data_IF_004344544345
#
_entry.id   IF_004344544345
#
_cell.length_a   1.000
_cell.length_b   1.000
_cell.length_c   1.000
_cell.angle_alpha   90.00
_cell.angle_beta   90.00
_cell.angle_gamma   90.00
#
_symmetry.space_group_name_H-M   'P 1'
#
loop_
_entity.id
_entity.type
_entity.pdbx_description
1 polymer ?
#
# COMPACT_ATOMS: atom_id res chain seq x y z
N UNK A 1 5.35 -4.32 13.02
CA UNK A 1 4.05 -4.92 12.66
C UNK A 1 3.48 -4.63 11.22
N UNK A 2 3.36 -5.32 10.35
CA UNK A 2 2.55 -5.21 9.26
C UNK A 2 1.07 -5.24 9.13
N UNK A 3 0.44 -4.65 8.83
CA UNK A 3 -1.13 -3.51 8.40
C UNK A 3 -1.44 -3.25 7.34
N UNK A 4 -2.62 -2.85 6.84
CA UNK A 4 -3.19 -2.15 5.91
C UNK A 4 -2.96 -0.73 6.30
N UNK A 5 -2.81 0.05 5.02
CA UNK A 5 -2.23 1.56 5.78
C UNK A 5 -3.61 2.08 5.11
N UNK A 6 -4.37 1.73 4.29
CA UNK A 6 -6.23 1.95 4.12
C UNK A 6 -6.61 0.26 3.64
N UNK A 7 -8.02 0.76 3.70
CA UNK A 7 -9.19 -0.31 3.24
C UNK A 7 -9.49 -0.46 1.33
N UNK A 8 -9.13 0.73 1.20
CA UNK A 8 -8.57 0.86 -0.80
C UNK A 8 -7.97 0.03 -1.70
N UNK A 9 -8.73 -0.65 -2.39
CA UNK A 9 -8.29 -0.99 -3.44
C UNK A 9 -8.01 -0.32 -4.74
N UNK A 10 -6.66 -0.08 -5.10
CA UNK A 10 -5.83 0.72 -6.09
C UNK A 10 -5.55 0.13 -7.37
N UNK A 11 -5.73 0.27 -8.63
CA UNK A 11 -5.72 -0.21 -9.91
C UNK A 11 -4.23 -0.56 -10.36
N UNK A 12 -3.59 -2.09 -10.50
CA UNK A 12 -2.67 -2.37 -10.69
C UNK A 12 -2.17 -1.70 -12.45
N UNK A 13 -1.04 -1.42 -12.57
CA UNK A 13 -0.99 -0.70 -13.01
C UNK A 13 1.22 -1.11 -13.75
N UNK A 14 1.36 -2.20 -13.21
CA UNK A 14 2.52 -3.41 -14.07
C UNK A 14 3.53 -3.32 -13.08
N UNK A 15 3.55 -2.07 -12.37
CA UNK A 15 4.48 -1.45 -10.92
C UNK A 15 4.29 -1.23 -10.11
N UNK A 16 4.99 -1.64 -8.72
CA UNK A 16 4.74 -0.91 -7.37
C UNK A 16 4.81 0.79 -7.65
N UNK A 17 6.35 0.77 -8.80
CA UNK A 17 6.94 2.47 -8.52
C UNK A 17 5.31 3.61 -8.90
N UNK A 18 4.76 3.26 -9.61
CA UNK A 18 3.34 4.23 -10.18
C UNK A 18 2.75 4.70 -8.55
N UNK A 19 3.26 4.13 -7.94
CA UNK A 19 2.82 4.63 -6.15
C UNK A 19 3.85 4.83 -5.00
N UNK A 20 4.89 5.22 -5.94
CA UNK A 20 5.82 5.29 -5.25
C UNK A 20 6.03 7.29 -5.76
N UNK A 21 6.52 7.90 -4.69
CA UNK A 21 7.18 9.66 -4.66
C UNK A 21 5.70 10.11 -4.48
N UNK A 22 4.81 9.96 -4.19
CA UNK A 22 3.00 10.48 -3.87
C UNK A 22 3.20 10.47 -2.14
N UNK A 23 3.40 11.89 -0.96
CA UNK A 23 2.98 12.27 0.16
C UNK A 23 1.72 11.90 0.65
N UNK A 24 2.04 10.86 1.04
CA UNK A 24 0.54 10.77 2.18
C UNK A 24 0.43 11.17 3.50
N UNK A 25 -0.64 11.58 4.40
CA UNK A 25 -1.18 11.79 5.57
C UNK A 25 0.25 11.20 6.62
N UNK A 26 1.26 11.87 7.45
CA UNK A 26 1.80 11.37 8.47
C UNK A 26 0.83 10.58 9.37
N UNK A 27 1.56 9.58 9.76
CA UNK A 27 0.63 8.22 10.77
C UNK A 27 1.95 8.38 12.14
N UNK A 28 1.78 8.75 13.11
CA UNK A 28 2.39 8.46 14.13
C UNK A 28 2.60 6.69 14.45
N UNK A 29 4.28 6.66 14.37
CA UNK A 29 4.51 5.58 14.44
C UNK A 29 4.66 4.21 12.75
N UNK A 30 4.21 4.67 12.22
CA UNK A 30 4.61 4.41 10.31
C UNK A 30 5.85 4.70 10.48
N UNK A 31 6.70 3.79 10.26
CA UNK A 31 7.89 3.80 9.28
C UNK A 31 8.05 3.64 7.50
N UNK A 32 7.13 3.17 6.99
CA UNK A 32 7.00 3.35 5.99
C UNK A 32 5.69 2.99 5.41
N UNK A 33 5.03 3.31 4.09
CA UNK A 33 3.84 2.93 3.50
C UNK A 33 4.72 2.25 2.22
N UNK A 34 4.15 1.63 1.73
CA UNK A 34 4.29 0.52 0.38
C UNK A 34 2.97 -0.10 -0.26
N UNK A 35 2.86 -0.20 -1.77
CA UNK A 35 2.64 -0.64 -2.49
C UNK A 35 2.71 -2.31 -2.74
N UNK A 36 1.32 -3.08 -2.36
CA UNK A 36 1.52 -4.57 -2.32
C UNK A 36 0.65 -5.14 -3.37
N UNK A 37 1.17 -5.88 -4.46
CA UNK A 37 -0.06 -6.44 -5.62
C UNK A 37 -0.51 -7.52 -5.01
N UNK A 38 -1.83 -7.71 -4.88
CA UNK A 38 -3.12 -8.34 -4.78
C UNK A 38 -3.95 -9.27 -5.90
N UNK A 39 -3.95 -10.40 -5.92
CA UNK A 39 -5.54 -10.35 -6.83
C UNK A 39 -6.45 -10.94 -6.21
N UNK A 40 -7.78 -10.73 -6.93
CA UNK A 40 -9.07 -11.90 -6.37
C UNK A 40 -9.90 -12.25 -7.62
N UNK A 41 -11.11 -12.41 -7.25
CA UNK A 41 -11.98 -12.65 -8.49
C UNK A 41 -11.78 -11.34 -9.77
N UNK A 42 -11.82 -10.20 -9.73
CA UNK A 42 -11.93 -9.11 -10.80
C UNK A 42 -10.50 -8.88 -10.93
N UNK A 43 -9.54 -9.41 -10.57
CA UNK A 43 -8.01 -9.49 -10.92
C UNK A 43 -7.24 -8.83 -10.12
N UNK A 44 -6.07 -8.32 -10.21
CA UNK A 44 -5.03 -7.87 -9.98
C UNK A 44 -5.33 -6.48 -9.16
N UNK A 45 -5.18 -5.83 -7.99
CA UNK A 45 -5.32 -4.91 -7.50
C UNK A 45 -3.79 -4.48 -6.66
N UNK A 46 -4.07 -3.26 -6.09
CA UNK A 46 -2.95 -2.91 -5.12
C UNK A 46 -3.62 -2.50 -3.97
N UNK A 47 -2.45 -2.80 -2.74
CA UNK A 47 -3.45 -2.43 -1.34
C UNK A 47 -2.03 -2.16 -0.87
N UNK A 48 -2.18 -0.89 -0.14
CA UNK A 48 -1.47 0.37 0.21
C UNK A 48 -1.00 -0.73 1.86
N UNK A 49 0.12 -0.94 2.36
CA UNK A 49 0.14 -1.92 3.44
C UNK A 49 1.41 -0.90 4.36
N UNK A 50 1.49 -0.53 5.42
CA UNK A 50 2.07 0.15 6.38
C UNK A 50 3.38 -0.73 7.38
N UNK A 51 4.23 -0.25 7.77
CA UNK A 51 5.28 -1.19 8.75
C UNK A 51 5.19 -0.13 10.12
N UNK A 52 5.04 -0.72 10.92
CA UNK A 52 5.83 0.03 12.31
C UNK A 52 6.80 -0.91 13.21
N UNK A 53 7.55 0.07 13.88
CA UNK A 53 8.57 -0.77 15.00
C UNK A 53 8.01 -1.81 16.28
N UNK A 54 7.02 -1.51 16.56
CA UNK A 54 6.25 -2.33 17.49
C UNK A 54 5.41 -3.46 17.34
#
# INVERSE_FOLDING_TARGET
>A
RLFPFCTGKYRWHGSAEAYTGREVQDIPGVLAVFAERRKDSFGPYVRLMSVTLN
#
